data_IF_638623299941
#
_entry.id   IF_638623299941
#
_cell.length_a   1.000
_cell.length_b   1.000
_cell.length_c   1.000
_cell.angle_alpha   90.00
_cell.angle_beta   90.00
_cell.angle_gamma   90.00
#
_symmetry.space_group_name_H-M   'P 1'
#
loop_
_entity.id
_entity.type
_entity.pdbx_description
1 polymer ?
#
# COMPACT_ATOMS: atom_id res chain seq x y z
N UNK A 1 15.36 0.85 14.74
CA UNK A 1 14.65 0.99 16.13
C UNK A 1 13.40 0.33 16.07
N UNK A 2 12.79 0.76 15.25
CA UNK A 2 11.34 0.36 14.87
C UNK A 2 11.65 -1.49 14.96
N UNK A 3 12.25 -1.58 14.41
CA UNK A 3 12.28 -3.27 13.63
C UNK A 3 13.39 -4.10 15.04
N UNK A 4 13.80 -3.31 16.00
CA UNK A 4 14.51 -3.86 16.69
C UNK A 4 13.46 -4.13 17.97
N UNK A 5 12.56 -3.18 18.17
CA UNK A 5 11.86 -3.28 19.08
C UNK A 5 10.77 -4.70 18.40
N UNK A 6 10.43 -4.86 17.35
CA UNK A 6 9.77 -5.98 16.99
C UNK A 6 10.53 -7.14 17.20
N UNK A 7 11.20 -6.98 16.93
CA UNK A 7 12.36 -8.55 17.34
C UNK A 7 12.25 -9.01 19.02
N UNK A 8 12.88 -7.79 19.49
CA UNK A 8 12.54 -7.78 21.06
C UNK A 8 11.28 -8.55 21.43
N UNK A 9 10.06 -7.77 20.70
CA UNK A 9 8.84 -7.92 21.47
C UNK A 9 8.63 -9.42 20.78
N UNK A 10 9.02 -9.84 19.50
CA UNK A 10 8.14 -10.93 18.64
C UNK A 10 9.10 -12.29 20.17
N UNK A 11 10.97 -12.21 20.24
CA UNK A 11 11.25 -13.14 21.37
C UNK A 11 10.51 -13.25 22.43
N UNK A 12 9.80 -11.92 23.78
CA UNK A 12 9.18 -11.93 24.32
C UNK A 12 7.60 -13.03 24.27
N UNK A 13 7.22 -12.47 22.82
CA UNK A 13 5.91 -13.36 23.15
C UNK A 13 5.83 -13.47 21.32
N UNK A 14 6.20 -14.74 21.62
CA UNK A 14 6.48 -15.64 19.51
C UNK A 14 5.38 -15.55 18.94
N UNK A 15 4.95 -15.44 17.72
CA UNK A 15 3.82 -15.50 16.82
C UNK A 15 4.37 -16.07 15.72
N UNK A 16 3.59 -16.97 14.92
CA UNK A 16 3.46 -18.49 13.92
C UNK A 16 3.42 -17.18 12.75
N UNK A 17 2.55 -15.90 13.04
CA UNK A 17 1.68 -15.34 11.70
C UNK A 17 2.24 -13.95 12.17
N UNK A 18 2.79 -13.05 11.23
CA UNK A 18 2.65 -11.25 11.77
C UNK A 18 2.47 -10.81 11.13
N UNK A 19 1.15 -10.03 10.97
CA UNK A 19 0.84 -8.75 9.89
C UNK A 19 1.01 -7.54 9.67
N UNK A 20 1.65 -6.85 8.79
CA UNK A 20 2.01 -5.70 8.37
C UNK A 20 0.42 -5.13 7.76
N UNK A 21 0.28 -3.57 8.18
CA UNK A 21 -0.53 -2.84 7.72
C UNK A 21 -0.04 -2.64 5.70
N UNK A 22 -0.89 -2.18 4.99
CA UNK A 22 -0.40 -2.49 3.46
C UNK A 22 -0.04 -1.06 2.90
N UNK A 23 0.98 -1.18 2.30
CA UNK A 23 1.98 -0.24 1.37
C UNK A 23 3.58 -0.30 2.19
N UNK A 24 4.30 0.78 1.47
CA UNK A 24 6.20 0.75 1.59
C UNK A 24 6.25 0.00 3.01
N UNK A 25 6.11 0.90 3.41
CA UNK A 25 6.76 0.66 4.98
C UNK A 25 6.04 -0.76 5.65
N UNK A 26 4.74 -1.15 5.60
CA UNK A 26 4.80 -2.38 6.29
C UNK A 26 5.20 -3.80 5.01
N UNK A 27 5.64 -3.74 3.67
CA UNK A 27 6.19 -4.87 2.76
C UNK A 27 7.78 -4.55 3.41
N UNK A 28 8.23 -3.52 3.79
CA UNK A 28 9.84 -3.41 4.24
C UNK A 28 10.17 -4.17 5.67
N UNK A 29 8.73 -3.64 6.56
CA UNK A 29 9.14 -3.87 8.16
C UNK A 29 8.87 -5.19 7.81
N UNK A 30 7.46 -6.07 7.02
CA UNK A 30 7.29 -7.61 7.15
C UNK A 30 8.45 -8.20 6.42
N UNK A 31 9.35 -7.80 5.20
CA UNK A 31 10.26 -8.59 4.80
C UNK A 31 11.86 -8.72 5.80
N UNK A 32 11.91 -8.04 6.37
CA UNK A 32 12.98 -7.46 7.31
C UNK A 32 12.87 -7.77 9.00
N UNK A 33 11.85 -8.21 8.72
CA UNK A 33 11.57 -8.82 10.15
C UNK A 33 12.03 -9.88 9.69
N UNK A 34 11.16 -10.85 8.87
CA UNK A 34 11.06 -12.18 8.73
C UNK A 34 12.56 -12.54 8.23
N UNK A 35 13.58 -11.98 7.47
CA UNK A 35 14.84 -11.95 7.32
C UNK A 35 15.61 -11.77 8.88
N UNK A 36 15.51 -10.96 9.65
CA UNK A 36 16.02 -11.08 11.09
C UNK A 36 15.98 -12.28 12.02
N UNK A 37 14.22 -12.85 12.09
CA UNK A 37 14.02 -14.29 12.30
C UNK A 37 14.16 -15.25 11.91
N UNK A 38 15.01 -15.45 10.98
CA UNK A 38 15.12 -17.02 10.01
C UNK A 38 13.42 -17.16 9.12
N UNK A 39 12.80 -16.56 9.36
CA UNK A 39 11.19 -16.58 9.04
C UNK A 39 11.07 -16.56 7.26
N UNK A 40 10.19 -16.40 6.92
CA UNK A 40 9.63 -16.62 6.21
C UNK A 40 8.50 -15.19 5.29
N UNK A 41 9.09 -14.50 4.47
CA UNK A 41 7.89 -12.82 4.02
C UNK A 41 6.72 -13.32 2.72
N UNK A 42 5.70 -12.65 2.72
CA UNK A 42 5.21 -12.68 1.94
C UNK A 42 4.38 -11.63 1.91
N UNK A 43 4.71 -10.31 0.49
CA UNK A 43 4.21 -9.23 0.83
C UNK A 43 2.70 -9.09 -0.30
N UNK A 44 2.12 -7.94 0.06
CA UNK A 44 0.40 -7.90 -0.71
C UNK A 44 -0.49 -9.08 -0.21
N UNK A 45 -0.58 -9.53 0.55
CA UNK A 45 -1.48 -10.71 1.03
C UNK A 45 -2.74 -10.16 0.83
N UNK A 46 -3.51 -10.71 -0.09
CA UNK A 46 -5.00 -10.82 -0.34
C UNK A 46 -6.07 -11.45 0.55
N UNK A 47 -5.69 -12.88 1.02
CA UNK A 47 -6.50 -13.31 2.15
C UNK A 47 -5.34 -14.20 2.47
N UNK A 48 -5.62 -14.90 4.03
CA UNK A 48 -4.96 -15.76 4.80
C UNK A 48 -5.83 -16.90 5.39
N UNK A 49 -5.86 -18.32 4.99
CA UNK A 49 -6.56 -19.16 5.57
C UNK A 49 -5.52 -19.83 6.67
N UNK A 50 -6.23 -19.61 7.59
CA UNK A 50 -5.38 -19.80 9.03
C UNK A 50 -5.01 -21.23 9.59
N UNK A 51 -5.78 -21.51 8.93
CA UNK A 51 -6.10 -23.71 9.31
C UNK A 51 -5.22 -24.36 8.57
N UNK A 52 -5.07 -24.33 7.14
CA UNK A 52 -3.57 -24.34 6.18
C UNK A 52 -2.54 -23.84 6.32
N UNK A 53 -2.69 -22.35 7.25
CA UNK A 53 -1.42 -21.64 6.71
C UNK A 53 -1.34 -21.07 5.11
N UNK A 54 -2.01 -20.76 4.63
CA UNK A 54 -1.89 -20.50 2.56
C UNK A 54 -2.39 -19.55 2.96
N UNK A 55 -1.64 -18.43 2.20
CA UNK A 55 -1.67 -17.28 1.52
C UNK A 55 -2.02 -17.03 0.16
N UNK A 56 -3.19 -15.91 -0.49
CA UNK A 56 -3.03 -15.54 -1.59
C UNK A 56 -2.78 -14.67 -1.42
N UNK A 57 -2.07 -13.77 -3.22
CA UNK A 57 -1.82 -12.54 -3.57
C UNK A 57 -2.16 -12.87 -5.22
N UNK A 58 -1.99 -11.40 -5.50
CA UNK A 58 -2.05 -11.19 -6.59
C UNK A 58 -0.66 -10.81 -7.24
N UNK A 59 -0.70 -11.22 -8.81
CA UNK A 59 0.79 -11.36 -9.43
C UNK A 59 0.34 -10.97 -11.40
N UNK A 60 1.27 -10.11 -11.74
CA UNK A 60 0.54 -9.73 -12.93
C UNK A 60 -0.55 -8.77 -13.23
N UNK A 61 -0.49 -7.71 -12.19
CA UNK A 61 -1.76 -6.40 -12.34
C UNK A 61 -3.15 -6.94 -11.98
N UNK A 62 -2.75 -7.89 -11.54
CA UNK A 62 -3.93 -8.84 -10.87
C UNK A 62 -4.57 -9.85 -12.20
N UNK A 63 -4.01 -10.29 -13.10
CA UNK A 63 -4.27 -11.08 -14.01
C UNK A 63 -4.03 -12.39 -13.39
N UNK A 64 -3.07 -12.75 -12.57
CA UNK A 64 -3.03 -13.99 -11.51
C UNK A 64 -3.72 -13.70 -10.12
N UNK A 65 -4.00 -14.67 -10.12
CA UNK A 65 -3.65 -15.08 -8.30
C UNK A 65 -3.14 -16.25 -7.62
N UNK A 66 -1.77 -16.31 -7.23
CA UNK A 66 -0.80 -17.36 -6.03
C UNK A 66 -1.32 -17.59 -5.03
N UNK A 67 -1.54 -19.07 -4.95
CA UNK A 67 -1.93 -19.61 -3.66
C UNK A 67 -0.39 -20.16 -3.32
N UNK A 68 -0.11 -19.41 -1.82
CA UNK A 68 1.49 -19.74 -1.45
C UNK A 68 1.70 -20.28 0.01
N UNK A 69 2.49 -21.28 0.15
CA UNK A 69 2.55 -22.26 1.43
C UNK A 69 3.87 -21.83 1.46
N UNK A 70 4.42 -22.09 3.51
CA UNK A 70 5.91 -21.64 3.98
C UNK A 70 5.50 -23.03 5.00
N UNK A 71 6.58 -24.01 5.52
CA UNK A 71 6.72 -24.02 6.62
C UNK A 71 7.36 -23.17 7.42
N UNK A 72 8.28 -22.16 7.12
CA UNK A 72 9.25 -21.24 7.75
C UNK A 72 8.34 -20.65 8.66
N UNK A 73 9.02 -20.30 9.80
CA UNK A 73 8.17 -19.38 10.82
C UNK A 73 8.90 -18.48 11.56
N UNK A 74 8.83 -17.43 11.78
CA UNK A 74 7.19 -17.04 11.80
C UNK A 74 7.38 -16.15 10.32
N UNK A 75 5.84 -16.29 9.76
CA UNK A 75 5.39 -15.91 8.47
C UNK A 75 4.68 -14.44 8.78
N UNK A 76 5.85 -13.46 7.88
CA UNK A 76 5.52 -12.14 8.11
C UNK A 76 4.72 -11.56 6.57
N UNK A 77 3.52 -11.47 7.01
CA UNK A 77 2.85 -11.28 5.58
C UNK A 77 2.43 -9.59 5.69
N UNK A 78 2.70 -8.65 4.69
CA UNK A 78 2.19 -7.49 4.34
C UNK A 78 0.97 -7.36 3.76
N UNK A 79 -0.54 -6.45 4.56
CA UNK A 79 -1.69 -7.21 3.55
C UNK A 79 -1.87 -6.11 2.18
N UNK A 80 -2.30 -6.00 1.38
CA UNK A 80 -2.78 -5.56 0.23
C UNK A 80 -3.57 -5.01 0.17
N UNK A 81 -3.69 -3.14 0.00
CA UNK A 81 -4.76 -2.45 -0.08
C UNK A 81 -5.96 -3.08 -1.10
N UNK A 82 -7.26 -3.30 0.01
CA UNK A 82 -8.26 -3.51 -0.62
C UNK A 82 -9.27 -2.61 -0.68
N UNK A 83 -9.97 -2.29 -1.55
CA UNK A 83 -11.48 -1.66 -1.74
C UNK A 83 -12.22 -2.47 -1.00
N UNK A 84 -13.43 -1.43 0.10
CA UNK A 84 -14.32 -2.38 0.62
C UNK A 84 -14.62 -1.68 1.79
N UNK A 85 -16.06 -1.73 2.41
CA UNK A 85 -16.57 -1.07 3.50
C UNK A 85 -15.85 -2.51 5.14
N UNK A 86 -15.13 -1.52 5.69
CA UNK A 86 -14.95 -2.77 6.73
C UNK A 86 -15.71 -3.06 7.58
N UNK A 87 -16.00 -3.73 7.67
CA UNK A 87 -16.98 -4.62 8.30
C UNK A 87 -16.78 -4.21 10.19
N UNK A 88 -17.53 -3.78 10.74
CA UNK A 88 -17.32 -3.05 12.28
C UNK A 88 -16.92 -4.75 12.84
N UNK A 89 -15.60 -5.29 12.75
CA UNK A 89 -14.86 -5.84 13.70
C UNK A 89 -14.69 -5.50 14.75
N UNK A 90 -15.69 -6.18 16.19
CA UNK A 90 -15.42 -5.61 17.28
C UNK A 90 -14.56 -5.90 17.71
N UNK A 91 -13.60 -4.64 17.87
CA UNK A 91 -11.89 -4.95 18.22
C UNK A 91 -11.91 -5.58 19.17
N UNK A 92 -11.21 -6.93 19.23
CA UNK A 92 -10.40 -7.95 20.10
C UNK A 92 -10.20 -6.98 21.56
N UNK A 93 -10.87 -7.14 22.54
CA UNK A 93 -9.99 -6.37 24.05
C UNK A 93 -9.04 -6.69 24.38
N UNK A 94 -7.28 -5.97 24.18
CA UNK A 94 -6.36 -6.57 23.75
C UNK A 94 -5.22 -5.76 22.83
N UNK A 95 -5.66 -4.68 22.85
CA UNK A 95 -4.73 -3.50 22.09
C UNK A 95 -3.85 -3.55 23.26
N UNK A 96 -2.18 -3.94 22.90
CA UNK A 96 -0.80 -3.36 23.70
C UNK A 96 -0.06 -2.52 23.24
N UNK A 97 -0.21 -1.21 23.53
CA UNK A 97 0.69 -0.16 22.92
C UNK A 97 2.52 -0.57 23.33
N UNK A 98 2.94 -0.64 22.60
CA UNK A 98 4.22 -0.81 21.99
C UNK A 98 5.11 0.93 22.74
N UNK A 99 5.36 1.07 23.99
CA UNK A 99 6.74 2.45 23.69
C UNK A 99 7.94 1.68 23.64
N UNK A 100 8.32 2.45 22.03
CA UNK A 100 10.18 2.03 21.49
C UNK A 100 10.37 3.40 22.22
N UNK A 101 11.31 3.22 22.72
CA UNK A 101 12.38 4.35 23.21
C UNK A 101 13.34 4.26 21.49
N UNK A 102 13.51 5.22 21.11
CA UNK A 102 14.04 5.55 19.87
C UNK A 102 15.62 5.41 20.55
N UNK A 103 16.81 4.05 19.51
CA UNK A 103 18.14 4.49 20.13
C UNK A 103 18.88 5.59 19.21
N UNK A 104 20.10 5.35 19.41
CA UNK A 104 20.96 6.66 18.76
C UNK A 104 20.43 6.65 17.41
N UNK A 105 20.45 7.94 16.58
CA UNK A 105 20.52 7.48 14.91
C UNK A 105 21.54 7.00 14.29
N UNK A 106 21.34 6.59 13.54
CA UNK A 106 22.69 6.45 12.96
C UNK A 106 23.83 7.02 11.95
N UNK A 107 25.13 6.55 12.01
CA UNK A 107 26.05 7.82 11.55
C UNK A 107 25.64 8.54 10.33
N UNK A 108 25.02 7.43 9.33
CA UNK A 108 24.90 7.89 7.97
C UNK A 108 23.78 8.65 7.94
N UNK A 109 22.92 9.02 8.64
CA UNK A 109 21.80 9.61 8.97
C UNK A 109 21.77 11.52 9.01
N UNK A 110 22.54 11.85 8.04
CA UNK A 110 22.55 13.52 8.17
C UNK A 110 22.03 14.14 8.42
N UNK A 111 20.28 14.46 8.59
CA UNK A 111 19.24 14.70 8.95
C UNK A 111 17.96 14.48 8.36
N UNK A 112 16.90 14.61 9.14
CA UNK A 112 15.86 14.58 8.63
C UNK A 112 14.78 15.88 8.75
N UNK A 113 13.79 15.99 7.96
CA UNK A 113 12.97 16.87 7.42
C UNK A 113 11.51 16.38 7.21
N UNK A 114 10.65 17.19 8.62
CA UNK A 114 9.31 16.97 8.66
C UNK A 114 8.69 17.46 7.28
N UNK A 115 8.05 16.90 6.74
CA UNK A 115 7.13 17.61 5.37
C UNK A 115 6.11 17.22 5.92
N UNK A 116 6.30 19.24 6.73
CA UNK A 116 4.67 19.92 7.00
C UNK A 116 3.56 19.42 6.62
N UNK A 117 3.13 19.39 5.49
CA UNK A 117 2.41 19.35 4.24
C UNK A 117 2.09 17.65 3.64
N UNK A 118 1.78 17.14 3.75
CA UNK A 118 0.88 15.54 3.37
C UNK A 118 -0.92 16.43 3.73
N UNK A 119 -0.97 17.33 2.45
CA UNK A 119 -2.49 17.27 1.80
C UNK A 119 -2.83 16.87 1.76
N UNK A 120 -3.91 16.44 2.37
CA UNK A 120 -4.71 15.13 1.59
C UNK A 120 -4.91 15.05 0.22
N UNK A 121 -4.24 13.38 -0.29
CA UNK A 121 -4.37 13.27 -1.82
C UNK A 121 -5.85 12.95 -2.03
N UNK A 122 -6.29 14.16 -2.61
CA UNK A 122 -7.43 14.56 -3.06
C UNK A 122 -8.19 12.75 -4.54
N UNK A 123 -7.03 12.65 -4.97
CA UNK A 123 -6.92 11.22 -5.82
C UNK A 123 -7.08 10.53 -5.32
N UNK A 124 -6.67 9.87 -4.01
CA UNK A 124 -5.95 8.66 -3.22
C UNK A 124 -8.10 9.05 -2.53
N UNK A 125 -8.05 9.75 -2.04
CA UNK A 125 -9.69 9.92 -1.49
C UNK A 125 -11.02 9.75 -2.67
N UNK A 126 -10.93 9.93 -3.71
CA UNK A 126 -11.63 10.06 -5.07
C UNK A 126 -12.83 9.20 -4.77
N UNK A 127 -14.14 9.63 -5.07
CA UNK A 127 -15.37 8.42 -5.20
C UNK A 127 -15.50 8.61 -6.64
N UNK A 128 -14.84 9.39 -7.60
CA UNK A 128 -15.22 9.09 -8.95
C UNK A 128 -13.68 9.85 -9.44
N UNK A 129 -12.75 9.12 -10.46
CA UNK A 129 -12.05 9.52 -11.08
C UNK A 129 -12.19 9.18 -12.58
N UNK A 130 -11.47 9.92 -13.37
CA UNK A 130 -11.72 10.25 -14.88
C UNK A 130 -10.15 10.16 -15.05
N UNK A 131 -9.45 8.54 -15.65
CA UNK A 131 -8.15 8.34 -16.41
C UNK A 131 -8.11 8.60 -17.50
N UNK A 132 -7.05 9.60 -17.84
CA UNK A 132 -6.92 9.67 -19.41
C UNK A 132 -5.69 8.74 -19.61
N UNK A 133 -5.50 8.55 -20.61
CA UNK A 133 -4.67 7.70 -21.23
C UNK A 133 -3.73 8.62 -22.16
N UNK A 134 -2.80 7.23 -23.02
CA UNK A 134 -2.12 8.43 -24.48
C UNK A 134 -2.71 8.63 -25.18
N UNK A 135 -3.83 8.02 -25.39
CA UNK A 135 -5.02 8.06 -26.72
C UNK A 135 -5.62 9.06 -26.58
N UNK A 136 -6.32 10.17 -25.37
CA UNK A 136 -6.08 11.29 -25.29
C UNK A 136 -6.16 12.35 -25.84
N UNK A 137 -6.96 12.29 -26.93
CA UNK A 137 -6.58 13.95 -27.94
C UNK A 137 -7.18 15.19 -27.32
N UNK A 138 -8.04 15.29 -26.23
CA UNK A 138 -8.42 16.38 -25.68
C UNK A 138 -7.33 17.11 -25.04
N UNK A 139 -7.68 18.59 -24.57
CA UNK A 139 -6.92 19.29 -24.68
C UNK A 139 -7.11 19.25 -22.35
N UNK A 140 -5.87 19.92 -22.13
CA UNK A 140 -5.75 19.96 -20.33
C UNK A 140 -6.76 19.99 -19.55
N UNK A 141 -7.36 21.78 -20.45
CA UNK A 141 -8.81 22.50 -20.02
C UNK A 141 -10.04 21.53 -20.65
N UNK A 142 -10.14 20.87 -21.64
CA UNK A 142 -11.39 20.32 -21.80
C UNK A 142 -11.35 19.25 -20.58
N UNK A 143 -10.56 17.99 -20.68
CA UNK A 143 -10.25 17.32 -19.21
C UNK A 143 -10.64 17.43 -18.10
N UNK A 144 -10.08 18.97 -17.38
CA UNK A 144 -10.51 19.82 -16.43
C UNK A 144 -11.79 19.94 -16.49
N UNK A 145 -12.58 20.55 -17.35
CA UNK A 145 -14.18 20.89 -17.28
C UNK A 145 -14.72 19.75 -17.21
N UNK A 146 -14.13 18.35 -18.41
CA UNK A 146 -15.07 17.35 -18.28
C UNK A 146 -14.90 16.63 -16.67
N UNK A 147 -14.41 16.67 -16.19
CA UNK A 147 -13.84 16.09 -14.66
C UNK A 147 -14.80 17.24 -13.49
N UNK A 148 -14.73 18.37 -13.46
CA UNK A 148 -15.46 19.34 -12.78
C UNK A 148 -17.11 18.96 -13.02
N UNK A 149 -17.65 18.60 -14.04
CA UNK A 149 -19.10 18.26 -14.80
C UNK A 149 -19.58 16.63 -13.82
N UNK A 150 -18.47 16.10 -14.34
CA UNK A 150 -18.82 14.59 -13.31
C UNK A 150 -18.44 14.69 -12.17
N UNK A 151 -18.10 15.74 -11.16
CA UNK A 151 -17.40 15.92 -10.03
C UNK A 151 -16.73 14.35 -9.73
N UNK A 152 -15.19 14.42 -10.50
CA UNK A 152 -14.72 13.69 -10.76
C UNK A 152 -13.37 14.22 -10.39
N UNK A 153 -11.95 13.33 -9.68
CA UNK A 153 -10.47 13.83 -9.87
C UNK A 153 -10.06 13.35 -11.47
N UNK A 154 -8.82 14.24 -11.78
CA UNK A 154 -8.23 13.72 -12.82
C UNK A 154 -6.91 12.74 -12.85
N UNK A 155 -6.68 11.62 -13.23
CA UNK A 155 -5.68 10.84 -13.06
C UNK A 155 -5.41 10.59 -14.44
N UNK A 156 -4.09 9.95 -14.43
CA UNK A 156 -3.43 9.65 -15.84
C UNK A 156 -2.29 8.58 -15.34
N UNK A 157 -2.82 7.82 -17.00
CA UNK A 157 -1.88 6.48 -17.55
C UNK A 157 -0.15 7.36 -17.00
N UNK A 158 0.65 6.02 -17.12
CA UNK A 158 1.88 6.11 -17.33
C UNK A 158 2.67 6.87 -18.41
N UNK A 159 1.93 6.29 -19.37
CA UNK A 159 2.22 6.47 -20.77
C UNK A 159 2.09 8.07 -21.32
N UNK A 160 0.77 8.59 -20.45
CA UNK A 160 0.00 9.80 -20.76
C UNK A 160 1.31 10.82 -19.97
N UNK A 161 2.18 10.55 -19.08
CA UNK A 161 2.39 11.26 -18.35
C UNK A 161 3.84 11.31 -18.68
N UNK A 162 4.64 10.05 -19.30
CA UNK A 162 6.30 10.19 -20.12
C UNK A 162 5.99 10.91 -20.88
N UNK A 163 4.82 11.37 -22.08
CA UNK A 163 4.61 11.99 -22.89
C UNK A 163 4.78 13.73 -22.74
N UNK A 164 4.47 13.83 -21.43
CA UNK A 164 5.03 15.13 -20.82
C UNK A 164 3.91 15.74 -20.91
N UNK A 165 3.10 17.07 -20.60
CA UNK A 165 2.30 18.50 -20.70
C UNK A 165 1.23 17.98 -19.37
N UNK A 166 1.24 17.29 -18.77
CA UNK A 166 0.22 16.38 -17.37
C UNK A 166 0.84 16.64 -16.46
N UNK A 167 0.61 17.01 -15.32
CA UNK A 167 1.03 16.27 -13.73
C UNK A 167 1.53 15.46 -13.51
N UNK A 168 2.73 15.13 -13.58
CA UNK A 168 3.13 13.61 -12.85
C UNK A 168 2.86 12.99 -11.44
N UNK A 169 2.76 13.84 -10.29
CA UNK A 169 2.14 13.32 -9.33
C UNK A 169 0.92 12.80 -9.18
N UNK A 170 -0.03 12.76 -10.56
CA UNK A 170 -0.90 12.50 -10.93
C UNK A 170 -1.56 11.12 -11.74
N UNK A 171 -0.22 10.44 -11.85
CA UNK A 171 -0.15 8.84 -12.01
C UNK A 171 -0.81 8.10 -11.63
N UNK A 172 -1.31 7.19 -12.23
CA UNK A 172 -2.88 6.15 -11.59
C UNK A 172 -1.65 4.61 -12.32
N UNK A 173 -1.81 3.72 -11.28
CA UNK A 173 -1.38 2.43 -11.23
C UNK A 173 -0.04 2.03 -10.88
N UNK A 174 0.90 0.77 -11.15
CA UNK A 174 1.76 0.59 -10.36
C UNK A 174 2.90 1.37 -9.78
N UNK A 175 3.37 2.58 -10.34
CA UNK A 175 4.24 3.31 -10.44
C UNK A 175 3.88 4.84 -9.34
N UNK A 176 2.35 4.76 -9.75
CA UNK A 176 1.65 6.15 -8.86
C UNK A 176 0.30 5.22 -7.60
N UNK A 177 -0.72 6.25 -8.14
CA UNK A 177 -1.76 5.61 -6.97
C UNK A 177 -2.31 4.77 -7.11
N UNK A 178 -2.40 3.57 -6.24
CA UNK A 178 -3.46 2.92 -6.22
C UNK A 178 -5.15 3.05 -5.39
N UNK A 179 -5.75 3.39 -6.69
CA UNK A 179 -7.06 3.81 -6.20
C UNK A 179 -8.24 2.77 -6.14
N UNK A 180 -9.30 3.30 -5.45
CA UNK A 180 -10.63 2.44 -5.00
C UNK A 180 -11.65 3.08 -5.05
N UNK A 181 -12.08 3.90 -6.46
CA UNK A 181 -13.21 4.82 -6.91
C UNK A 181 -14.22 3.99 -6.95
N UNK A 182 -15.66 3.87 -6.13
CA UNK A 182 -16.86 3.90 -6.50
C UNK A 182 -17.53 4.08 -8.32
N UNK A 183 -16.72 4.91 -9.29
CA UNK A 183 -16.73 5.26 -10.40
C UNK A 183 -15.25 5.37 -11.25
N UNK A 184 -14.91 4.58 -11.94
CA UNK A 184 -13.89 4.86 -12.67
C UNK A 184 -13.99 5.12 -13.64
N UNK A 185 -13.72 6.47 -15.10
CA UNK A 185 -14.27 6.45 -16.32
C UNK A 185 -12.57 6.86 -17.02
N UNK A 186 -12.32 5.76 -18.04
CA UNK A 186 -11.24 5.75 -18.83
C UNK A 186 -11.12 5.96 -19.70
N UNK A 187 -10.16 6.93 -20.43
CA UNK A 187 -10.62 7.42 -21.86
C UNK A 187 -9.10 7.34 -22.78
N UNK A 188 -9.00 6.98 -23.73
CA UNK A 188 -7.44 7.23 -24.33
C UNK A 188 -6.96 5.56 -24.43
#
# INVERSE_FOLDING_TARGET
QVLDALVEQWQRTPADVVLFPPGTFGDELSTRLAWRLHGASICQVTSLDISTVSVRKSHWGNALTATLQTEKRPLCLSLARQAGAVKNATLPSGMQQLNIVPGALPDWLVSTEDLKNVTRDPLAEARRVLVVGQGGEADNQEIAMLAEKLGAEVGYSRARVMNGGVDAEKVIGISGHLLAPEVCIVVG
#
